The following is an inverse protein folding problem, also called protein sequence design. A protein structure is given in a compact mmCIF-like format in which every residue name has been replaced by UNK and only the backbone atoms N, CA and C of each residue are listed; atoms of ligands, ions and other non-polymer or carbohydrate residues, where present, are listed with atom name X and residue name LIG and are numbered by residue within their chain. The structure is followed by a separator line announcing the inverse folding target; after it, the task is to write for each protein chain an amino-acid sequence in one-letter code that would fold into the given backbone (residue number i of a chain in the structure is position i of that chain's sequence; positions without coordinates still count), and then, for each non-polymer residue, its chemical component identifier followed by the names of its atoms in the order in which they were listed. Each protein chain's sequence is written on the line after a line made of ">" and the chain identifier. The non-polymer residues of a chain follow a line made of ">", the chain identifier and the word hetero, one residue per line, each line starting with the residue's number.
data_IF_322426270232
#
_entry.id   IF_322426270232
#
_cell.length_a   1.000
_cell.length_b   1.000
_cell.length_c   1.000
_cell.angle_alpha   90.00
_cell.angle_beta   90.00
_cell.angle_gamma   90.00
#
_symmetry.space_group_name_H-M   'P 1'
#
loop_
_entity.id
_entity.type
_entity.pdbx_description
1 polymer ?
#
# COMPACT_ATOMS: atom_id res chain seq x y z
N UNK A 1 -4.66 9.81 -4.91
CA UNK A 1 -3.27 10.54 -4.30
C UNK A 1 -3.83 11.08 -2.95
N UNK A 2 -3.25 11.58 -2.04
CA UNK A 2 -3.31 11.46 -1.10
C UNK A 2 -2.54 13.02 -0.68
N UNK A 3 -3.02 13.99 0.44
CA UNK A 3 -2.26 14.67 0.69
C UNK A 3 -0.77 14.25 2.58
N UNK A 4 -0.05 14.62 2.26
CA UNK A 4 1.03 14.64 3.18
C UNK A 4 1.07 16.04 3.87
N UNK A 5 1.09 16.58 5.79
CA UNK A 5 1.31 17.01 6.06
C UNK A 5 2.61 17.38 7.01
N UNK A 6 3.74 17.69 6.34
CA UNK A 6 4.93 17.48 7.23
C UNK A 6 5.16 18.74 8.77
N UNK A 7 5.75 17.83 9.83
CA UNK A 7 5.98 18.30 10.53
C UNK A 7 6.71 19.84 10.78
N UNK A 8 7.48 20.13 9.69
CA UNK A 8 8.35 21.36 9.21
C UNK A 8 7.33 22.02 8.22
N UNK A 9 6.22 21.89 8.17
CA UNK A 9 4.95 23.35 7.75
C UNK A 9 4.31 22.95 6.30
N UNK A 10 5.29 22.38 5.60
CA UNK A 10 5.69 21.80 4.40
C UNK A 10 4.46 20.96 4.28
N UNK A 11 3.53 21.04 2.85
CA UNK A 11 2.60 20.18 2.61
C UNK A 11 2.71 19.26 0.69
N UNK A 12 2.85 18.16 0.72
CA UNK A 12 2.66 17.57 -0.15
C UNK A 12 1.42 16.99 -0.60
N UNK A 13 1.36 16.70 -2.73
CA UNK A 13 0.45 15.93 -3.12
C UNK A 13 1.34 14.53 -3.48
N UNK A 14 0.45 13.27 -2.92
CA UNK A 14 1.00 12.19 -3.17
C UNK A 14 0.20 11.75 -4.08
N UNK A 15 0.73 11.23 -5.08
CA UNK A 15 0.15 10.22 -6.57
C UNK A 15 0.63 8.77 -6.92
N UNK A 16 -0.32 8.20 -7.82
CA UNK A 16 -0.07 7.67 -8.53
C UNK A 16 0.69 8.17 -9.78
N UNK A 17 1.49 7.59 -10.86
CA UNK A 17 1.72 7.98 -12.26
C UNK A 17 1.92 6.63 -12.99
N UNK A 18 1.18 6.72 -14.31
CA UNK A 18 1.34 5.96 -15.14
C UNK A 18 1.97 6.47 -16.29
N UNK A 19 2.87 5.37 -17.23
CA UNK A 19 3.49 5.66 -18.34
C UNK A 19 2.56 5.13 -19.37
N UNK A 20 2.09 6.20 -19.62
CA UNK A 20 1.13 5.63 -21.20
C UNK A 20 1.37 5.82 -22.45
N UNK A 21 2.77 6.46 -22.93
CA UNK A 21 3.05 6.48 -23.94
C UNK A 21 3.82 5.11 -24.44
N UNK A 22 3.91 5.43 -26.36
CA UNK A 22 3.97 4.13 -26.48
C UNK A 22 5.51 3.65 -26.76
N UNK A 23 6.13 2.55 -26.61
CA UNK A 23 6.74 2.32 -26.72
C UNK A 23 8.23 2.08 -25.45
N UNK A 24 7.23 2.62 -24.03
CA UNK A 24 7.80 2.69 -23.09
C UNK A 24 7.25 1.60 -22.17
N UNK A 25 8.17 1.22 -21.16
CA UNK A 25 7.79 0.34 -20.32
C UNK A 25 6.85 1.10 -19.50
N UNK A 26 5.42 0.14 -19.03
CA UNK A 26 4.25 1.29 -18.08
C UNK A 26 4.25 0.66 -16.66
N UNK A 27 5.99 0.45 -15.85
CA UNK A 27 5.43 0.61 -14.65
C UNK A 27 5.02 1.68 -13.52
N UNK A 28 3.62 1.33 -12.94
CA UNK A 28 3.48 2.52 -12.19
C UNK A 28 4.26 2.84 -11.23
N UNK A 29 4.08 4.15 -11.09
CA UNK A 29 5.18 4.94 -9.51
C UNK A 29 4.26 5.70 -9.07
N UNK A 30 4.84 5.88 -7.54
CA UNK A 30 4.40 7.31 -6.67
C UNK A 30 5.47 8.37 -7.25
N UNK A 31 4.68 9.35 -7.36
CA UNK A 31 5.07 10.69 -7.25
C UNK A 31 4.56 11.19 -6.24
N UNK A 32 5.51 12.38 -5.94
CA UNK A 32 5.24 13.64 -5.08
C UNK A 32 5.65 14.84 -5.44
N UNK A 33 4.93 16.15 -5.00
CA UNK A 33 5.15 17.59 -5.38
C UNK A 33 4.85 18.15 -4.26
N UNK A 34 5.75 19.52 -4.09
CA UNK A 34 5.07 20.31 -2.88
C UNK A 34 3.94 21.23 -3.44
N UNK A 35 3.04 21.45 -2.39
CA UNK A 35 2.00 22.41 -2.45
C UNK A 35 2.17 23.67 -1.34
N UNK A 36 1.93 24.89 -2.29
CA UNK A 36 1.63 26.09 -1.32
C UNK A 36 0.29 26.31 -0.82
N UNK A 37 0.17 26.35 0.30
CA UNK A 37 -1.22 26.42 0.60
C UNK A 37 -1.80 28.34 0.69
N UNK A 38 -0.61 29.09 0.82
CA UNK A 38 -0.57 30.45 1.07
C UNK A 38 -0.56 31.04 -0.83
N UNK A 39 -0.22 30.18 -1.72
CA UNK A 39 -0.28 30.50 -3.10
C UNK A 39 -1.25 29.87 -4.12
N UNK A 40 -1.84 28.79 -2.77
CA UNK A 40 -2.74 27.85 -3.43
C UNK A 40 -2.38 27.52 -5.10
N UNK A 41 -0.97 26.44 -4.52
CA UNK A 41 -0.24 26.38 -6.14
C UNK A 41 0.66 25.26 -5.87
N UNK A 42 0.94 24.68 -7.10
CA UNK A 42 1.93 23.17 -6.78
C UNK A 42 3.02 23.81 -7.08
N UNK A 43 4.40 23.32 -6.29
CA UNK A 43 5.47 24.26 -6.12
C UNK A 43 6.82 23.48 -7.47
N UNK A 44 6.94 23.68 -7.86
CA UNK A 44 7.94 23.05 -8.78
C UNK A 44 7.33 21.73 -9.59
N UNK A 45 8.12 20.40 -9.84
CA UNK A 45 7.70 19.47 -10.50
C UNK A 45 7.23 18.16 -10.31
N UNK A 46 6.59 17.27 -10.13
CA UNK A 46 6.41 15.70 -9.53
C UNK A 46 7.78 15.07 -9.84
N UNK A 47 8.00 14.43 -8.72
CA UNK A 47 9.29 13.34 -8.63
C UNK A 47 8.73 12.16 -8.14
N UNK A 48 9.10 11.22 -8.79
CA UNK A 48 9.15 9.66 -8.90
C UNK A 48 9.75 9.68 -7.51
N UNK A 49 9.06 8.81 -6.41
CA UNK A 49 9.21 8.57 -4.94
C UNK A 49 9.05 7.24 -4.59
N UNK A 50 8.69 6.33 -5.35
CA UNK A 50 8.38 5.06 -4.84
C UNK A 50 8.02 4.33 -6.36
N UNK A 51 8.46 2.73 -6.37
CA UNK A 51 8.11 2.13 -7.14
C UNK A 51 7.45 0.82 -6.70
N UNK A 52 7.03 0.49 -5.77
CA UNK A 52 6.70 -0.75 -4.74
C UNK A 52 7.62 -1.67 -3.84
N UNK A 53 6.60 -2.01 -3.11
CA UNK A 53 7.61 -2.93 -2.01
C UNK A 53 7.79 -4.57 -2.53
N UNK A 54 6.70 -4.60 -3.65
CA UNK A 54 6.96 -6.35 -3.89
C UNK A 54 7.30 -6.10 -5.94
N UNK A 55 6.87 -7.40 -6.61
CA UNK A 55 6.55 -7.31 -7.43
C UNK A 55 5.51 -7.85 -8.43
N UNK A 56 4.13 -7.53 -7.57
CA UNK A 56 3.40 -7.39 -7.67
C UNK A 56 2.62 -6.93 -8.82
N UNK A 57 3.12 -5.71 -9.14
CA UNK A 57 3.05 -4.46 -9.74
C UNK A 57 1.39 -3.79 -9.53
N UNK A 58 1.09 -2.85 -10.06
CA UNK A 58 -0.19 -1.97 -10.14
C UNK A 58 -0.11 -1.45 -8.79
N UNK A 59 1.12 -0.58 -8.53
CA UNK A 59 0.91 0.45 -7.24
C UNK A 59 0.24 1.33 -7.07
N UNK A 60 -0.29 1.56 -6.23
CA UNK A 60 -1.62 2.49 -6.23
C UNK A 60 -1.58 3.15 -4.64
N UNK A 61 -2.75 3.95 -4.81
CA UNK A 61 -3.10 4.54 -3.00
C UNK A 61 -1.78 4.91 -2.24
N UNK A 62 -1.23 5.76 -2.46
CA UNK A 62 0.08 6.25 -1.76
C UNK A 62 -0.27 6.75 -0.34
N UNK A 63 -0.23 6.77 0.58
CA UNK A 63 -0.44 7.10 2.01
C UNK A 63 1.24 7.84 2.62
N UNK A 64 2.04 8.46 2.74
CA UNK A 64 3.07 9.09 3.59
C UNK A 64 2.26 9.29 4.97
N UNK A 65 3.10 9.16 5.51
CA UNK A 65 3.55 9.45 7.11
C UNK A 65 4.56 9.39 7.72
N UNK A 66 4.90 10.34 9.41
CA UNK A 66 5.80 10.70 10.06
C UNK A 66 5.86 10.25 11.04
N UNK A 67 6.38 9.12 11.59
CA UNK A 67 7.29 8.50 12.85
C UNK A 67 8.37 8.66 13.59
N UNK A 68 8.98 9.16 14.39
CA UNK A 68 10.03 9.45 14.87
C UNK A 68 11.23 10.15 13.28
N UNK A 69 12.16 9.42 13.36
CA UNK A 69 13.11 10.12 11.81
C UNK A 69 12.69 9.27 10.57
N UNK A 70 11.64 8.72 10.56
CA UNK A 70 10.99 8.35 9.44
C UNK A 70 9.61 8.82 8.91
N UNK A 71 9.89 9.15 7.52
CA UNK A 71 9.01 9.02 7.04
C UNK A 71 8.80 7.46 5.97
N UNK A 72 7.15 7.44 6.11
CA UNK A 72 6.79 5.95 5.87
C UNK A 72 6.05 6.14 4.38
N UNK A 73 6.01 5.11 2.96
CA UNK A 73 5.33 5.01 2.35
C UNK A 73 4.47 3.66 2.23
N UNK A 74 3.00 4.10 2.39
CA UNK A 74 2.52 3.12 2.17
C UNK A 74 1.97 2.67 0.95
N UNK A 75 1.48 1.60 0.51
CA UNK A 75 0.88 1.54 -1.06
C UNK A 75 0.15 0.26 -0.80
N UNK A 76 -1.01 0.00 -1.96
CA UNK A 76 -1.02 -1.15 -2.53
C UNK A 76 -0.86 -1.58 -3.79
N UNK A 77 -0.81 -2.68 -3.77
CA UNK A 77 0.20 -3.52 -4.83
C UNK A 77 -0.81 -4.92 -5.17
N UNK A 78 -0.69 -5.31 -6.37
CA UNK A 78 -1.19 -6.75 -6.94
C UNK A 78 -2.64 -6.39 -7.50
N UNK A 79 -3.07 -5.15 -7.49
CA UNK A 79 -4.09 -4.85 -8.53
C UNK A 79 -5.41 -5.09 -7.80
N UNK A 80 -6.37 -5.48 -7.95
CA UNK A 80 -7.99 -5.50 -7.33
C UNK A 80 -8.57 -7.02 -6.83
N UNK A 81 -7.10 -8.07 -7.34
CA UNK A 81 -7.73 -9.21 -7.35
C UNK A 81 -7.18 -10.02 -6.13
N UNK A 82 -6.86 -11.20 -6.29
CA UNK A 82 -6.65 -12.00 -4.87
C UNK A 82 -5.26 -11.86 -5.06
N UNK A 83 -4.29 -11.20 -5.49
CA UNK A 83 -2.87 -10.94 -5.28
C UNK A 83 -2.74 -9.51 -4.75
N UNK A 84 -4.08 -9.14 -4.11
CA UNK A 84 -4.06 -7.44 -3.67
C UNK A 84 -2.92 -7.31 -2.18
N UNK A 85 -2.28 -6.66 -1.77
CA UNK A 85 -2.18 -6.31 -1.01
C UNK A 85 -1.37 -4.97 -0.46
N UNK A 86 -0.86 -5.07 0.81
CA UNK A 86 -0.24 -3.50 1.24
C UNK A 86 1.20 -3.26 1.41
N UNK A 87 1.81 -3.00 0.82
CA UNK A 87 3.08 -2.46 0.73
C UNK A 87 3.61 -1.53 1.62
N UNK A 88 5.15 -1.81 2.53
CA UNK A 88 5.61 -0.67 2.97
C UNK A 88 7.05 0.05 2.65
N UNK A 89 7.24 1.55 2.46
CA UNK A 89 9.18 1.43 2.72
C UNK A 89 8.61 2.80 3.74
N UNK A 90 10.68 2.63 3.86
CA UNK A 90 10.71 4.29 4.93
C UNK A 90 11.68 5.01 4.47
N UNK A 91 12.11 6.08 4.83
CA UNK A 91 13.19 6.97 4.28
C UNK A 91 13.52 7.92 6.01
N UNK A 92 14.44 8.48 5.82
CA UNK A 92 14.60 9.27 6.92
C UNK A 92 14.72 10.65 6.02
N UNK A 93 14.39 10.80 4.88
CA UNK A 93 14.35 12.31 3.72
C UNK A 93 13.07 11.56 3.47
N UNK A 94 12.19 12.73 3.29
CA UNK A 94 10.78 13.03 2.55
C UNK A 94 10.84 12.79 0.94
N UNK A 95 11.94 12.62 0.46
CA UNK A 95 11.81 12.61 -0.82
C UNK A 95 12.76 11.45 -1.32
N UNK A 96 13.00 10.53 -0.10
CA UNK A 96 13.61 9.26 -0.20
C UNK A 96 15.15 9.52 -0.47
N UNK A 97 15.69 8.11 -0.92
CA UNK A 97 15.41 6.97 -1.31
C UNK A 97 14.69 6.32 -0.07
N UNK A 98 13.56 5.36 -0.32
CA UNK A 98 12.80 4.55 0.69
C UNK A 98 13.45 3.24 0.87
N UNK A 99 13.73 2.75 1.45
CA UNK A 99 14.21 1.45 1.47
C UNK A 99 12.52 0.95 1.61
N UNK A 100 12.50 -0.42 1.44
CA UNK A 100 11.63 -1.62 1.00
C UNK A 100 11.67 -2.15 2.63
N UNK A 101 10.16 -2.40 2.79
CA UNK A 101 9.99 -3.34 4.22
C UNK A 101 10.74 -4.50 3.65
N UNK A 102 11.38 -5.26 4.28
CA UNK A 102 12.27 -6.94 3.83
C UNK A 102 11.26 -7.89 4.21
N UNK A 103 10.15 -7.42 4.67
CA UNK A 103 8.98 -8.05 4.58
C UNK A 103 7.44 -8.15 4.18
N UNK A 104 7.60 -7.09 3.33
CA UNK A 104 6.64 -6.88 1.95
C UNK A 104 6.20 -8.15 1.58
N UNK A 105 4.89 -8.35 0.89
CA UNK A 105 3.75 -7.16 1.65
C UNK A 105 3.90 -7.20 2.81
N UNK A 106 3.19 -6.44 4.00
CA UNK A 106 3.51 -6.00 5.04
C UNK A 106 1.76 -6.80 5.48
N UNK A 107 0.50 -6.91 4.84
CA UNK A 107 -0.91 -7.06 5.03
C UNK A 107 -1.16 -7.86 3.92
N UNK A 108 -1.52 -9.08 3.51
CA UNK A 108 -1.92 -10.04 2.54
C UNK A 108 -2.58 -10.84 2.48
N UNK A 109 -3.75 -11.34 1.74
CA UNK A 109 -4.60 -12.88 2.13
C UNK A 109 -3.85 -14.30 1.30
N UNK A 110 -2.20 -13.84 0.43
CA UNK A 110 -1.92 -15.02 -0.42
C UNK A 110 -0.59 -14.70 -0.29
N UNK A 111 -0.08 -16.14 0.78
CA UNK A 111 1.43 -16.43 0.71
C UNK A 111 1.92 -16.53 -0.73
N UNK A 112 3.62 -16.20 -1.07
CA UNK A 112 3.93 -16.11 -2.12
C UNK A 112 4.56 -14.78 -2.83
N UNK A 113 5.46 -15.07 -3.47
CA UNK A 113 6.36 -13.93 -4.16
C UNK A 113 6.58 -13.66 -5.24
N UNK A 114 5.67 -14.21 -6.51
CA UNK A 114 5.81 -13.83 -7.70
C UNK A 114 4.10 -13.58 -7.88
N UNK A 115 3.88 -12.54 -8.81
CA UNK A 115 2.76 -12.23 -9.79
C UNK A 115 3.28 -12.00 -10.90
N UNK A 116 2.71 -12.83 -11.50
CA UNK A 116 2.71 -12.59 -13.33
C UNK A 116 1.66 -11.44 -13.81
N UNK A 117 2.02 -9.85 -13.79
CA UNK A 117 1.31 -9.24 -14.22
C UNK A 117 0.26 -9.62 -15.24
N UNK A 118 0.81 -10.25 -15.85
CA UNK A 118 -0.37 -10.47 -17.06
C UNK A 118 -0.97 -11.88 -17.37
N UNK A 119 -0.55 -12.14 -16.24
CA UNK A 119 -1.62 -13.33 -16.03
C UNK A 119 -2.97 -13.23 -15.89
N UNK A 120 -4.04 -13.47 -16.86
CA UNK A 120 -5.24 -13.29 -16.94
C UNK A 120 -5.85 -13.64 -16.23
N UNK A 121 -5.54 -14.63 -15.36
CA UNK A 121 -6.41 -15.18 -14.14
C UNK A 121 -6.13 -15.16 -12.79
N UNK A 122 -5.22 -13.52 -12.93
CA UNK A 122 -5.07 -12.83 -11.39
C UNK A 122 -6.31 -12.63 -10.37
N UNK A 123 -7.79 -12.88 -11.45
CA UNK A 123 -9.19 -12.45 -10.89
C UNK A 123 -9.65 -13.56 -10.07
N UNK A 124 -9.08 -14.90 -10.63
CA UNK A 124 -9.58 -15.70 -10.46
C UNK A 124 -8.88 -16.75 -9.36
N UNK A 125 -9.94 -17.71 -8.71
CA UNK A 125 -10.10 -18.84 -7.82
C UNK A 125 -8.50 -19.31 -7.74
N UNK A 126 -8.12 -19.16 -8.60
CA UNK A 126 -6.09 -20.21 -8.12
C UNK A 126 -5.39 -19.50 -7.24
N UNK A 127 -5.78 -17.82 -7.00
CA UNK A 127 -5.06 -17.86 -5.54
C UNK A 127 -5.78 -17.42 -4.69
N UNK A 128 -6.84 -18.47 -4.81
CA UNK A 128 -7.58 -18.70 -3.42
C UNK A 128 -7.07 -19.21 -2.31
N UNK A 129 -6.57 -18.52 -0.93
CA UNK A 129 -6.46 -19.15 0.08
C UNK A 129 -7.07 -19.63 1.11
N UNK A 130 -7.01 -21.08 1.19
CA UNK A 130 -8.59 -21.42 2.00
C UNK A 130 -8.16 -21.08 3.49
N UNK A 131 -7.08 -20.90 3.40
CA UNK A 131 -6.15 -20.50 5.34
C UNK A 131 -6.66 -19.00 5.61
N UNK A 132 -7.03 -18.32 4.80
CA UNK A 132 -7.37 -16.82 5.16
C UNK A 132 -8.67 -16.69 5.30
N UNK A 133 -9.56 -15.99 6.05
CA UNK A 133 -10.82 -15.51 6.62
C UNK A 133 -10.97 -14.23 5.15
N UNK A 134 -10.17 -13.32 5.39
CA UNK A 134 -10.24 -12.24 4.37
C UNK A 134 -9.95 -12.57 3.13
N UNK A 135 -10.06 -12.37 1.89
CA UNK A 135 -9.55 -12.65 0.40
C UNK A 135 -9.46 -10.84 0.32
N UNK A 136 -8.01 -10.93 -0.94
CA UNK A 136 -8.20 -9.79 -1.96
C UNK A 136 -7.38 -8.61 -0.44
N UNK A 137 -7.21 -8.59 0.49
CA UNK A 137 -6.57 -8.17 1.94
C UNK A 137 -5.31 -6.90 0.65
N UNK A 138 -5.66 -5.58 0.82
CA UNK A 138 -5.02 -4.58 0.10
C UNK A 138 -5.48 -3.24 0.29
N UNK A 139 -5.04 -2.22 -0.29
CA UNK A 139 -5.04 -0.63 -0.20
C UNK A 139 -5.60 -0.65 1.56
N UNK A 140 -4.35 -0.28 2.34
CA UNK A 140 -4.68 -0.14 3.48
C UNK A 140 -4.11 1.28 3.73
N UNK A 141 -4.38 1.55 4.92
CA UNK A 141 -4.50 2.82 4.98
C UNK A 141 -3.99 3.02 6.91
N UNK A 142 -3.68 3.54 7.53
CA UNK A 142 -3.10 2.89 8.99
C UNK A 142 -3.70 4.63 9.82
N UNK A 143 -4.01 4.29 11.40
CA UNK A 143 -4.13 5.17 12.17
C UNK A 143 -3.72 5.13 13.68
N UNK A 144 -2.14 5.73 14.71
CA UNK A 144 -2.02 5.28 15.25
C UNK A 144 -2.67 6.09 16.06
N UNK A 145 -3.26 5.96 17.72
CA UNK A 145 -3.86 6.61 18.56
C UNK A 145 -3.36 7.06 19.46
N UNK A 146 -3.78 7.72 20.23
CA UNK A 146 -2.93 8.41 21.25
C UNK A 146 -2.79 7.68 22.53
N UNK A 147 -3.04 6.48 22.67
CA UNK A 147 -3.17 5.04 23.56
C UNK A 147 -1.94 4.65 23.16
N UNK A 148 -1.12 5.02 21.95
CA UNK A 148 -0.66 4.11 21.13
C UNK A 148 -0.79 2.97 20.51
N UNK A 149 -2.02 2.33 20.48
CA UNK A 149 -2.43 2.15 19.32
C UNK A 149 -2.74 1.82 17.71
N UNK A 150 -2.30 1.02 17.18
CA UNK A 150 -2.37 1.18 15.87
C UNK A 150 -3.18 0.09 15.19
N UNK A 151 -4.20 0.70 14.44
CA UNK A 151 -5.05 0.48 13.46
C UNK A 151 -4.83 0.13 12.33
N UNK A 152 -4.89 -0.73 11.03
CA UNK A 152 -4.70 -0.78 9.56
C UNK A 152 -6.29 -0.89 9.35
N UNK A 153 -7.08 0.22 8.26
CA UNK A 153 -8.31 0.40 7.69
C UNK A 153 -8.02 -0.63 6.08
N UNK A 154 -8.14 -1.62 5.63
CA UNK A 154 -7.81 -2.32 4.36
C UNK A 154 -9.29 -2.54 3.18
N UNK A 155 -8.90 -3.04 2.38
CA UNK A 155 -9.81 -3.72 1.27
C UNK A 155 -9.77 -4.96 1.76
N UNK A 156 -11.04 -5.78 1.53
CA UNK A 156 -10.64 -7.54 1.63
C UNK A 156 -12.17 -8.00 0.92
N UNK A 157 -12.24 -9.16 0.67
CA UNK A 157 -13.26 -9.74 0.73
C UNK A 157 -13.95 -11.24 1.09
N UNK A 158 -14.93 -10.91 1.48
CA UNK A 158 -15.30 -13.01 1.96
C UNK A 158 -15.91 -13.44 1.23
N UNK A 159 -15.44 -14.24 -0.22
CA UNK A 159 -16.33 -15.29 -1.03
C UNK A 159 -16.96 -16.32 -0.17
N UNK A 160 -18.28 -16.43 -1.00
CA UNK A 160 -19.29 -17.63 -0.71
C UNK A 160 -18.09 -19.10 -1.12
N UNK A 161 -18.20 -20.13 -0.37
CA UNK A 161 -17.47 -21.07 -0.73
C UNK A 161 -18.54 -22.55 -0.67
N UNK A 162 -18.39 -23.38 -1.94
CA UNK A 162 -17.13 -23.38 -2.91
C UNK A 162 -17.21 -22.10 -3.76
N UNK A 163 -18.16 -21.75 -4.49
CA UNK A 163 -18.54 -21.42 -5.51
C UNK A 163 -17.42 -19.77 -5.63
N UNK A 164 -17.02 -19.18 -4.96
CA UNK A 164 -15.80 -18.47 -4.64
C UNK A 164 -16.16 -16.80 -5.04
N UNK A 165 -17.58 -16.97 -5.16
CA UNK A 165 -18.45 -15.63 -5.32
C UNK A 165 -18.57 -14.25 -4.33
N UNK A 166 -17.58 -13.04 -4.56
CA UNK A 166 -18.02 -11.71 -3.25
C UNK A 166 -20.01 -11.42 -3.65
N UNK A 167 -20.16 -11.40 -3.74
CA UNK A 167 -21.67 -11.30 -4.21
C UNK A 167 -22.12 -9.56 -3.42
N UNK A 168 -21.56 -9.50 -2.20
CA UNK A 168 -21.33 -8.28 -1.60
C UNK A 168 -20.28 -7.37 -2.38
N UNK A 169 -19.04 -7.55 -3.44
CA UNK A 169 -18.71 -6.94 -3.68
C UNK A 169 -17.44 -6.78 -2.95
N UNK A 170 -16.83 -5.72 -2.36
CA UNK A 170 -14.94 -5.64 -2.24
C UNK A 170 -15.86 -5.17 -0.04
N UNK A 171 -15.09 -5.35 0.40
CA UNK A 171 -15.42 -5.43 2.15
C UNK A 171 -14.30 -4.32 2.83
N UNK A 172 -14.91 -3.40 3.94
CA UNK A 172 -13.62 -2.73 4.83
C UNK A 172 -13.58 -3.95 5.55
N UNK A 173 -12.30 -4.25 6.50
CA UNK A 173 -12.10 -4.97 7.73
C UNK A 173 -10.69 -4.21 8.02
N UNK A 174 -10.65 -3.75 9.65
CA UNK A 174 -9.96 -3.20 10.31
C UNK A 174 -9.18 -4.33 11.15
N UNK A 175 -8.17 -4.31 11.23
CA UNK A 175 -6.95 -4.86 12.01
C UNK A 175 -6.06 -4.63 12.87
N UNK A 176 -5.51 -4.88 13.95
CA UNK A 176 -4.94 -4.01 14.82
C UNK A 176 -3.56 -4.78 14.67
N UNK A 177 -2.60 -3.67 14.76
CA UNK A 177 -1.30 -3.31 14.06
C UNK A 177 -0.42 -2.89 15.24
N UNK A 178 1.00 -3.75 14.83
CA UNK A 178 1.99 -3.09 16.24
C UNK A 178 3.08 -2.94 15.42
N UNK A 179 4.26 -1.80 16.00
CA UNK A 179 5.19 -1.63 15.75
C UNK A 179 6.34 -2.42 16.37
N UNK A 180 7.13 -2.89 14.96
CA UNK A 180 8.50 -3.91 16.04
C UNK A 180 9.24 -3.12 16.18
N UNK A 181 10.56 -3.58 17.23
CA UNK A 181 11.87 -2.76 17.39
C UNK A 181 12.71 -2.27 16.30
N UNK A 182 12.58 -2.65 15.13
CA UNK A 182 13.34 -2.28 14.12
C UNK A 182 12.52 -1.59 13.07
N UNK A 183 10.86 -1.08 13.68
CA UNK A 183 10.77 0.56 13.41
C UNK A 183 9.68 -0.14 12.28
N UNK A 184 9.22 -1.55 11.34
CA UNK A 184 8.45 -1.82 10.95
C UNK A 184 6.93 -2.26 11.27
N UNK A 185 5.87 -1.99 10.74
CA UNK A 185 4.47 -2.14 11.05
C UNK A 185 3.99 -3.65 10.42
N UNK A 186 3.55 -4.53 11.67
CA UNK A 186 2.90 -5.50 10.90
C UNK A 186 1.35 -5.65 11.71
N UNK A 187 0.64 -6.57 11.70
CA UNK A 187 -0.20 -7.43 12.03
C UNK A 187 -0.04 -7.80 13.50
N UNK A 188 -0.69 -7.29 14.71
CA UNK A 188 -0.68 -7.48 15.95
C UNK A 188 -0.39 -9.38 16.29
N UNK A 189 -0.67 -10.25 15.88
CA UNK A 189 0.55 -11.17 15.69
C UNK A 189 2.08 -11.77 15.45
N UNK A 190 2.08 -10.90 14.34
CA UNK A 190 3.40 -10.65 14.10
C UNK A 190 3.29 -11.20 12.67
N UNK A 191 2.12 -11.44 12.01
CA UNK A 191 2.20 -11.85 10.58
C UNK A 191 1.96 -11.05 9.84
N UNK A 192 1.89 -11.63 8.03
CA UNK A 192 1.32 -10.38 7.16
C UNK A 192 0.64 -10.83 6.78
N UNK A 193 -0.26 -12.18 7.06
CA UNK A 193 -1.65 -12.94 6.64
C UNK A 193 -3.09 -11.95 7.30
N UNK A 194 -3.87 -11.47 6.43
CA UNK A 194 -4.97 -11.09 6.89
C UNK A 194 -6.07 -12.12 7.06
#
# INVERSE_FOLDING_TARGET
>A
ASLFHDTNGKKYVVSLEWETREGYEKPGAICMVEYSPEKQEIVGYPKRIWRGGTDRGCIEAPHLTKRGEYYYIMCAEGGTGYNHCVTMGRSQNVWGPYEKDPKNPIVTSVPGESYERQDPDHLKPKYYNPESILQKSGHGSYVELPTGEVYLVHLCSRPFVPELRCTLGRETAIQKMMWTEDNWLRLADGSNFA
#
